data_IF_959290602466
#
_entry.id   IF_959290602466
#
_cell.length_a   1.000
_cell.length_b   1.000
_cell.length_c   1.000
_cell.angle_alpha   90.00
_cell.angle_beta   90.00
_cell.angle_gamma   90.00
#
_symmetry.space_group_name_H-M   'P 1'
#
loop_
_entity.id
_entity.type
_entity.pdbx_description
1 polymer ?
#
# COMPACT_ATOMS: atom_id res chain seq x y z
N UNK A 1 -30.46 -42.58 34.69
CA UNK A 1 -30.11 -41.64 34.75
C UNK A 1 -28.98 -41.15 34.10
N UNK A 2 -28.55 -40.39 33.07
CA UNK A 2 -27.83 -39.89 31.90
C UNK A 2 -27.57 -40.84 31.43
N UNK A 3 -27.77 -40.81 29.88
CA UNK A 3 -27.37 -40.05 28.98
C UNK A 3 -26.14 -39.88 28.24
N UNK A 4 -25.90 -40.26 27.18
CA UNK A 4 -25.17 -40.14 25.56
C UNK A 4 -24.12 -38.96 25.57
N UNK A 5 -22.99 -39.78 25.52
CA UNK A 5 -22.00 -38.93 25.46
C UNK A 5 -21.75 -39.12 23.77
N UNK A 6 -22.09 -37.83 23.15
CA UNK A 6 -22.23 -38.02 22.11
C UNK A 6 -21.35 -37.33 21.83
N UNK A 7 -19.98 -37.68 20.13
CA UNK A 7 -19.12 -36.38 19.73
C UNK A 7 -19.35 -35.40 19.96
N UNK A 8 -18.12 -34.86 20.39
CA UNK A 8 -17.32 -33.37 20.46
C UNK A 8 -16.53 -33.49 19.06
N UNK A 9 -16.88 -33.03 17.97
CA UNK A 9 -15.88 -32.69 17.20
C UNK A 9 -14.88 -31.63 17.90
N UNK A 10 -14.02 -31.83 18.17
CA UNK A 10 -12.73 -30.42 18.42
C UNK A 10 -12.83 -29.53 17.57
N UNK A 11 -13.52 -28.49 18.13
CA UNK A 11 -13.83 -27.22 17.35
C UNK A 11 -12.12 -27.01 17.04
N UNK A 12 -11.56 -26.76 15.82
CA UNK A 12 -10.70 -25.73 15.47
C UNK A 12 -10.79 -24.26 15.56
N UNK A 13 -9.96 -23.51 16.78
CA UNK A 13 -10.58 -22.18 16.65
C UNK A 13 -10.82 -21.34 15.01
N UNK A 14 -11.86 -20.67 14.58
CA UNK A 14 -12.06 -20.08 13.81
C UNK A 14 -10.86 -18.95 13.58
N UNK A 15 -10.07 -19.05 12.66
CA UNK A 15 -9.05 -17.91 13.08
C UNK A 15 -9.92 -17.52 11.40
N UNK A 16 -10.86 -16.09 12.07
CA UNK A 16 -11.21 -15.16 11.48
C UNK A 16 -10.70 -14.32 10.56
N UNK A 17 -10.41 -14.33 9.28
CA UNK A 17 -9.63 -13.85 8.58
C UNK A 17 -9.17 -12.24 8.80
N UNK A 18 -7.86 -12.69 9.20
CA UNK A 18 -6.82 -11.92 9.01
C UNK A 18 -6.16 -11.68 7.46
N UNK A 19 -6.47 -10.84 6.62
CA UNK A 19 -6.56 -10.57 5.57
C UNK A 19 -4.93 -11.24 5.13
N UNK A 20 -4.86 -12.11 4.72
CA UNK A 20 -3.36 -12.98 3.95
C UNK A 20 -3.01 -12.51 3.01
N UNK A 21 -3.23 -11.09 2.22
CA UNK A 21 -2.74 -10.66 0.92
C UNK A 21 -1.73 -9.38 2.03
N UNK A 22 -0.76 -9.23 2.03
CA UNK A 22 0.55 -8.82 2.24
C UNK A 22 0.51 -7.98 1.01
N UNK A 23 -0.23 -6.49 1.45
CA UNK A 23 -0.20 -5.50 0.82
C UNK A 23 0.95 -4.41 0.20
N UNK A 24 1.67 -4.58 -0.33
CA UNK A 24 3.14 -3.69 -0.65
C UNK A 24 2.56 -2.43 -1.83
N UNK A 25 3.24 -1.25 -1.01
CA UNK A 25 3.06 -0.23 -1.74
C UNK A 25 4.42 0.33 -1.88
N UNK A 26 4.89 0.78 -3.07
CA UNK A 26 6.42 1.78 -3.10
C UNK A 26 5.57 2.90 -3.93
N UNK A 27 6.37 3.77 -3.52
CA UNK A 27 6.10 5.17 -3.25
C UNK A 27 7.63 6.08 -3.39
N UNK A 28 7.14 6.31 -5.05
CA UNK A 28 8.75 7.36 -5.43
C UNK A 28 8.61 8.53 -5.65
N UNK A 29 8.96 9.26 -5.88
CA UNK A 29 9.22 10.85 -5.29
C UNK A 29 10.34 11.47 -5.44
N UNK A 30 10.23 12.84 -5.70
CA UNK A 30 11.34 13.56 -5.43
C UNK A 30 11.12 14.57 -4.00
N UNK A 31 12.05 14.36 -3.59
CA UNK A 31 12.62 15.05 -1.45
C UNK A 31 12.20 16.80 -1.74
N UNK A 32 11.68 17.28 -2.78
CA UNK A 32 11.18 18.60 -2.38
C UNK A 32 9.44 18.79 -2.65
N UNK A 33 9.07 17.65 -3.08
CA UNK A 33 7.66 17.72 -3.32
C UNK A 33 6.80 17.09 -2.51
N UNK A 34 5.66 18.46 -2.03
CA UNK A 34 4.81 18.61 -1.07
C UNK A 34 4.08 16.97 -1.07
N UNK A 35 3.66 16.62 -2.03
CA UNK A 35 2.67 15.56 -2.38
C UNK A 35 3.56 14.14 -1.80
N UNK A 36 4.59 14.51 -2.03
CA UNK A 36 5.65 13.39 -1.82
C UNK A 36 5.68 13.08 -0.12
N UNK A 37 6.20 13.97 0.71
CA UNK A 37 5.91 13.61 2.19
C UNK A 37 4.83 13.64 2.49
N UNK A 38 3.47 13.93 1.99
CA UNK A 38 2.28 13.45 2.39
C UNK A 38 1.84 11.89 2.19
N UNK A 39 2.58 11.37 0.94
CA UNK A 39 2.46 10.07 0.84
C UNK A 39 3.57 9.17 1.84
N UNK A 40 4.98 9.92 2.68
CA UNK A 40 5.24 9.31 3.41
C UNK A 40 5.07 8.94 4.49
N UNK A 41 4.28 9.50 5.07
CA UNK A 41 3.45 10.54 6.36
C UNK A 41 2.32 9.15 6.78
N UNK A 42 1.59 9.39 4.76
CA UNK A 42 0.09 8.74 4.98
C UNK A 42 1.31 6.76 5.09
N UNK A 43 1.85 6.20 4.29
CA UNK A 43 2.51 5.38 4.44
C UNK A 43 3.33 4.86 5.71
N UNK A 44 3.99 5.49 6.51
CA UNK A 44 4.40 5.35 7.98
C UNK A 44 3.19 5.19 8.84
N UNK A 45 2.65 5.95 8.59
CA UNK A 45 0.94 5.79 9.31
C UNK A 45 0.43 4.35 9.21
N UNK A 46 0.18 4.08 7.92
CA UNK A 46 -0.38 2.63 7.66
C UNK A 46 0.58 1.23 7.99
N UNK A 47 1.66 1.59 7.96
CA UNK A 47 2.76 0.21 8.23
C UNK A 47 2.96 0.46 9.60
N UNK A 48 2.32 1.19 10.57
CA UNK A 48 2.00 1.31 12.42
C UNK A 48 0.76 0.90 12.44
N UNK A 49 -0.22 0.81 11.51
CA UNK A 49 -1.43 0.36 12.25
C UNK A 49 -1.74 -1.08 11.52
N UNK A 50 -1.27 -0.92 10.49
CA UNK A 50 -1.60 -2.37 9.93
C UNK A 50 -0.05 -3.39 9.65
N UNK A 51 0.32 -4.03 10.58
CA UNK A 51 2.17 -4.69 10.00
C UNK A 51 1.89 -5.77 9.11
N UNK A 52 0.81 -6.03 8.76
CA UNK A 52 0.94 -6.96 7.06
C UNK A 52 1.02 -6.14 6.11
N UNK A 53 1.31 -4.76 5.70
CA UNK A 53 1.20 -3.83 4.88
C UNK A 53 2.96 -3.22 4.66
N UNK A 54 3.51 -3.72 3.32
CA UNK A 54 4.60 -3.11 2.89
C UNK A 54 4.79 -1.75 2.96
N UNK A 55 5.33 -0.74 3.49
CA UNK A 55 5.41 0.17 2.31
C UNK A 55 7.43 0.61 2.06
N UNK A 56 7.57 0.21 0.75
CA UNK A 56 8.90 1.07 0.29
C UNK A 56 8.83 2.14 0.02
N UNK A 57 9.48 3.45 0.10
CA UNK A 57 9.93 4.81 0.17
C UNK A 57 11.28 5.25 -0.55
N UNK A 58 11.10 5.94 -1.82
CA UNK A 58 12.44 5.92 -2.82
C UNK A 58 12.59 7.27 -2.95
N UNK A 59 12.93 8.22 -2.04
CA UNK A 59 13.22 9.41 -2.49
C UNK A 59 14.12 10.08 -2.98
N UNK A 60 13.92 10.75 -4.39
CA UNK A 60 15.08 11.34 -5.33
C UNK A 60 15.30 12.81 -5.12
N UNK A 61 16.31 13.32 -5.34
CA UNK A 61 16.70 14.60 -5.74
C UNK A 61 15.85 15.20 -7.13
N UNK A 62 16.01 16.00 -7.05
CA UNK A 62 15.13 16.52 -8.53
C UNK A 62 15.17 16.58 -9.78
N UNK A 63 16.72 16.26 -10.28
CA UNK A 63 17.62 15.82 -11.40
C UNK A 63 17.55 14.77 -11.77
N UNK A 64 17.89 13.62 -10.56
CA UNK A 64 17.46 11.98 -10.83
C UNK A 64 16.35 11.99 -11.35
N UNK A 65 14.97 12.15 -9.89
CA UNK A 65 13.74 11.66 -10.38
C UNK A 65 13.03 12.38 -11.84
N UNK A 66 13.42 12.71 -13.07
CA UNK A 66 13.29 12.76 -14.31
C UNK A 66 13.33 11.79 -14.59
N UNK A 67 14.69 11.09 -14.61
CA UNK A 67 15.20 10.02 -15.41
C UNK A 67 14.04 8.97 -15.31
N UNK A 68 14.48 8.83 -13.27
CA UNK A 68 13.36 7.42 -12.81
C UNK A 68 12.14 7.57 -13.05
N UNK A 69 11.43 8.84 -13.20
CA UNK A 69 10.20 8.97 -13.80
C UNK A 69 9.66 8.73 -15.30
N UNK A 70 10.78 8.71 -16.44
CA UNK A 70 10.69 8.09 -17.50
C UNK A 70 10.82 6.84 -17.44
N UNK A 71 11.85 5.98 -16.56
CA UNK A 71 11.71 4.54 -16.42
C UNK A 71 10.32 3.78 -16.15
N UNK A 72 9.95 4.56 -15.12
CA UNK A 72 8.74 4.09 -14.34
C UNK A 72 7.48 4.21 -15.27
N UNK A 73 7.37 5.75 -16.16
CA UNK A 73 6.70 5.59 -17.34
C UNK A 73 6.31 4.55 -18.39
N UNK A 74 7.44 4.24 -18.99
CA UNK A 74 8.13 2.68 -19.80
C UNK A 74 7.74 1.34 -19.51
N UNK A 75 8.09 1.35 -17.98
CA UNK A 75 7.47 0.23 -16.90
C UNK A 75 6.13 -0.05 -16.79
N UNK A 76 5.65 1.00 -16.83
CA UNK A 76 4.23 0.86 -16.44
C UNK A 76 3.14 1.63 -17.72
N UNK A 77 3.33 2.05 -19.10
CA UNK A 77 3.02 2.08 -19.87
C UNK A 77 2.19 2.91 -19.67
N UNK A 78 2.78 4.32 -18.83
CA UNK A 78 1.35 5.45 -18.11
C UNK A 78 2.31 7.11 -19.16
N UNK A 79 1.17 7.68 -18.45
CA UNK A 79 1.12 9.36 -18.71
C UNK A 79 1.43 9.51 -17.40
N UNK A 80 1.26 8.95 -16.51
CA UNK A 80 1.47 9.61 -15.22
C UNK A 80 2.73 10.56 -15.15
N UNK A 81 2.72 11.63 -14.88
CA UNK A 81 3.72 12.60 -14.71
C UNK A 81 4.34 13.28 -13.55
N UNK A 82 3.61 13.22 -12.42
CA UNK A 82 3.48 13.64 -11.11
C UNK A 82 4.35 13.10 -9.99
N UNK A 83 5.02 13.54 -9.09
CA UNK A 83 5.49 13.18 -8.29
C UNK A 83 4.22 13.37 -6.75
N UNK A 84 4.01 12.02 -5.89
CA UNK A 84 5.00 11.27 -5.83
C UNK A 84 4.44 10.16 -6.97
N UNK A 85 5.15 9.01 -7.75
CA UNK A 85 4.52 8.00 -8.25
C UNK A 85 4.10 6.90 -7.01
N UNK A 86 3.22 6.49 -7.52
CA UNK A 86 2.59 5.05 -6.19
C UNK A 86 2.00 3.67 -6.91
N UNK A 87 2.84 2.84 -6.73
CA UNK A 87 2.03 1.53 -7.62
C UNK A 87 2.22 0.44 -5.90
N UNK A 88 1.32 -0.34 -6.59
CA UNK A 88 1.24 -1.67 -5.70
C UNK A 88 1.66 -3.04 -6.04
N UNK A 89 2.19 -3.50 -4.88
CA UNK A 89 2.99 -5.45 -5.96
C UNK A 89 4.08 -5.62 -5.00
N UNK A 90 3.74 -6.81 -4.74
CA UNK A 90 5.39 -7.41 -3.68
C UNK A 90 6.18 -8.00 -4.35
N UNK A 91 5.56 -8.63 -6.02
CA UNK A 91 6.52 -9.29 -6.46
C UNK A 91 6.51 -8.43 -7.62
N UNK A 92 7.56 -8.10 -8.79
CA UNK A 92 7.80 -7.57 -9.85
C UNK A 92 6.43 -7.58 -11.07
N UNK A 93 6.12 -8.95 -11.07
CA UNK A 93 5.29 -9.31 -12.06
C UNK A 93 3.53 -9.31 -11.61
N UNK A 94 3.27 -8.47 -10.42
CA UNK A 94 2.16 -8.24 -9.76
C UNK A 94 1.85 -6.50 -9.34
N UNK A 95 3.08 -5.97 -10.17
CA UNK A 95 3.00 -4.52 -9.74
C UNK A 95 1.82 -4.08 -10.56
N UNK A 96 1.38 -2.88 -9.95
CA UNK A 96 -0.18 -2.12 -10.62
C UNK A 96 0.05 -0.44 -10.11
N UNK A 97 -0.08 0.77 -11.21
CA UNK A 97 0.25 1.72 -10.62
C UNK A 97 -1.26 2.12 -9.91
N UNK A 98 -0.99 2.80 -9.13
CA UNK A 98 -2.44 3.34 -7.84
C UNK A 98 -2.32 4.55 -8.48
N UNK A 99 -0.86 5.78 -8.82
CA UNK A 99 -1.02 7.05 -9.23
C UNK A 99 -0.27 8.02 -8.27
N UNK A 100 -1.02 8.88 -7.74
CA UNK A 100 -0.29 10.07 -7.47
C UNK A 100 -0.78 9.58 -5.68
N UNK A 101 -0.62 11.06 -5.00
CA UNK A 101 -0.82 10.64 -3.70
C UNK A 101 -2.77 11.09 -3.10
N UNK A 102 -3.20 11.53 -4.39
CA UNK A 102 -4.77 11.77 -4.29
C UNK A 102 -4.98 10.00 -4.05
N UNK A 103 -4.79 9.56 -5.49
CA UNK A 103 -5.92 8.14 -5.38
C UNK A 103 -4.70 7.23 -4.46
N UNK A 104 -3.91 7.57 -3.98
CA UNK A 104 -3.48 6.71 -2.97
C UNK A 104 -3.96 7.02 -1.58
N UNK A 105 -4.11 7.94 -1.37
CA UNK A 105 -5.07 8.66 0.02
C UNK A 105 -6.61 8.29 -0.03
N UNK A 106 -7.08 8.37 -1.32
CA UNK A 106 -8.62 7.67 -1.26
C UNK A 106 -8.34 6.45 -1.60
N UNK A 107 -7.38 5.45 -1.87
CA UNK A 107 -7.28 3.99 -1.88
C UNK A 107 -7.37 3.76 -0.36
N UNK A 108 -6.30 3.84 0.57
CA UNK A 108 -6.02 4.16 1.51
C UNK A 108 -7.23 4.46 2.55
N UNK A 109 -7.78 5.03 2.55
CA UNK A 109 -8.89 5.83 3.47
C UNK A 109 -9.97 4.84 2.57
N UNK A 110 -10.51 4.30 1.92
CA UNK A 110 -11.46 3.40 1.57
C UNK A 110 -11.36 1.73 1.62
N UNK A 111 -9.68 1.31 1.60
CA UNK A 111 -9.21 0.11 2.15
C UNK A 111 -9.17 -0.03 4.02
N UNK A 112 -8.54 0.82 4.06
CA UNK A 112 -8.07 0.83 5.43
C UNK A 112 -8.49 1.53 6.65
N UNK A 113 -9.99 1.67 6.09
CA UNK A 113 -11.17 3.28 6.93
C UNK A 113 -10.32 3.78 7.52
N UNK A 114 -9.23 4.40 7.44
CA UNK A 114 -7.91 5.42 8.07
C UNK A 114 -8.44 7.36 7.69
N UNK A 115 -8.42 7.97 8.49
CA UNK A 115 -9.03 8.90 8.02
C UNK A 115 -7.32 9.98 7.68
N UNK A 116 -7.40 10.45 6.39
CA UNK A 116 -5.99 10.41 6.43
C UNK A 116 -6.48 12.65 5.39
N UNK A 117 -5.65 13.10 5.98
CA UNK A 117 -5.79 14.31 5.33
C UNK A 117 -5.47 14.46 3.66
N UNK A 118 -6.68 14.68 3.02
CA UNK A 118 -7.60 14.43 1.94
C UNK A 118 -6.78 16.08 1.31
N UNK A 119 -5.91 16.14 0.38
CA UNK A 119 -6.12 18.20 -0.01
C UNK A 119 -7.14 18.07 -0.35
#
# INVERSE_FOLDING_TARGET
>A
MGLFSWLFPTAAPDLDEIPTKTACYHIEGFLTCHYFHLATEVADRLTSKQPHVKTDVSGYIKEQWYGRLKELQDEFDTRHRTSPFIYEGCDPSQQKLVGGYSEFAKRIKETYKMNLPLD
#
